data_IF_734129691100
#
_entry.id   IF_734129691100
#
_cell.length_a   1.000
_cell.length_b   1.000
_cell.length_c   1.000
_cell.angle_alpha   90.00
_cell.angle_beta   90.00
_cell.angle_gamma   90.00
#
_symmetry.space_group_name_H-M   'P 1'
#
loop_
_entity.id
_entity.type
_entity.pdbx_description
1 polymer ?
#
# COMPACT_ATOMS: atom_id res chain seq x y z
N UNK A 1 -28.92 -0.19 50.43
CA UNK A 1 -27.28 -0.76 50.34
C UNK A 1 -27.09 -1.82 49.67
N UNK A 2 -26.08 -1.23 48.06
CA UNK A 2 -26.32 -2.18 46.92
C UNK A 2 -25.45 -3.05 47.21
N UNK A 3 -25.29 -4.24 46.78
CA UNK A 3 -24.39 -5.63 47.17
C UNK A 3 -23.54 -5.53 46.16
N UNK A 4 -22.09 -6.09 47.46
CA UNK A 4 -20.81 -5.64 46.74
C UNK A 4 -20.66 -6.49 45.36
N UNK A 5 -21.30 -7.45 44.78
CA UNK A 5 -21.52 -8.15 43.14
C UNK A 5 -21.97 -7.36 42.53
N UNK A 6 -23.05 -6.14 42.72
CA UNK A 6 -23.72 -4.95 41.83
C UNK A 6 -22.15 -4.06 41.58
N UNK A 7 -21.50 -3.75 42.33
CA UNK A 7 -20.48 -2.82 42.32
C UNK A 7 -19.16 -3.52 41.69
N UNK A 8 -19.29 -4.53 41.73
CA UNK A 8 -17.96 -4.92 40.64
C UNK A 8 -18.04 -5.31 39.47
N UNK A 9 -19.94 -5.19 38.99
CA UNK A 9 -20.08 -5.42 37.63
C UNK A 9 -19.85 -4.05 36.85
N UNK A 10 -20.66 -2.94 37.83
CA UNK A 10 -21.03 -1.72 37.45
C UNK A 10 -19.09 -1.77 36.77
N UNK A 11 -18.47 -1.70 37.74
CA UNK A 11 -16.88 -1.08 37.86
C UNK A 11 -16.36 -2.17 36.50
N UNK A 12 -16.52 -3.32 36.08
CA UNK A 12 -15.70 -4.14 35.05
C UNK A 12 -16.89 -3.24 33.76
N UNK A 13 -18.38 -2.91 34.03
CA UNK A 13 -18.89 -2.84 32.26
C UNK A 13 -18.36 -1.27 32.11
N UNK A 14 -17.95 -0.32 33.31
CA UNK A 14 -17.10 1.13 33.29
C UNK A 14 -16.01 0.77 32.44
N UNK A 15 -14.92 0.37 33.01
CA UNK A 15 -13.58 -0.54 32.61
C UNK A 15 -13.62 -0.81 31.16
N UNK A 16 -14.77 -1.63 31.03
CA UNK A 16 -15.05 -1.90 29.49
C UNK A 16 -15.42 -0.95 28.48
N UNK A 17 -16.20 -0.22 28.58
CA UNK A 17 -16.53 0.76 28.07
C UNK A 17 -15.70 1.91 28.03
N UNK A 18 -14.71 2.35 28.97
CA UNK A 18 -13.81 3.22 28.73
C UNK A 18 -12.74 2.13 27.93
N UNK A 19 -12.40 1.25 27.70
CA UNK A 19 -11.59 0.19 26.84
C UNK A 19 -11.77 0.06 25.71
N UNK A 20 -12.98 0.12 25.26
CA UNK A 20 -13.75 0.37 24.03
C UNK A 20 -13.99 1.45 23.77
N UNK A 21 -14.05 2.27 24.47
CA UNK A 21 -14.11 4.21 23.81
C UNK A 21 -12.63 4.63 23.25
N UNK A 22 -11.67 3.81 23.96
CA UNK A 22 -10.16 4.48 23.63
C UNK A 22 -9.91 3.92 22.22
N UNK A 23 -10.18 2.57 22.34
CA UNK A 23 -9.50 1.94 21.18
C UNK A 23 -10.77 2.37 19.41
N UNK A 24 -11.98 2.88 19.90
CA UNK A 24 -12.46 2.91 18.96
C UNK A 24 -12.06 4.71 18.64
N UNK A 25 -12.13 5.72 19.58
CA UNK A 25 -11.32 6.61 19.02
C UNK A 25 -10.15 7.00 18.42
N UNK A 26 -9.24 6.06 18.85
CA UNK A 26 -7.39 5.86 18.16
C UNK A 26 -7.72 5.55 16.76
N UNK A 27 -8.86 4.39 16.64
CA UNK A 27 -9.54 4.00 15.13
C UNK A 27 -9.91 4.81 14.06
N UNK A 28 -10.59 5.95 15.02
CA UNK A 28 -10.90 7.07 14.42
C UNK A 28 -9.98 8.22 13.78
N UNK A 29 -8.85 8.60 14.88
CA UNK A 29 -7.68 8.88 14.46
C UNK A 29 -7.55 8.60 13.56
N UNK A 30 -6.87 7.14 13.21
CA UNK A 30 -6.12 6.41 12.21
C UNK A 30 -6.60 7.10 10.85
N UNK A 31 -7.48 7.73 10.46
CA UNK A 31 -8.62 7.96 9.32
C UNK A 31 -8.46 9.52 9.25
N UNK A 32 -7.99 10.77 10.04
CA UNK A 32 -7.54 11.90 10.20
C UNK A 32 -6.77 11.84 8.65
N UNK A 33 -7.41 12.92 7.68
CA UNK A 33 -6.38 13.47 6.76
C UNK A 33 -6.16 14.49 7.51
N UNK A 34 -4.72 14.63 7.02
CA UNK A 34 -4.16 15.92 7.87
C UNK A 34 -4.11 17.09 6.46
N UNK A 35 -4.83 18.33 6.78
CA UNK A 35 -5.09 19.41 5.68
C UNK A 35 -3.41 19.74 5.14
N UNK A 36 -3.23 19.64 3.78
CA UNK A 36 -1.82 19.47 3.28
C UNK A 36 -1.76 20.79 3.02
N UNK A 37 -3.11 22.18 3.09
CA UNK A 37 -2.84 23.43 2.44
C UNK A 37 -3.14 23.91 4.15
N UNK A 38 -2.71 23.57 5.32
CA UNK A 38 -2.41 24.13 6.37
C UNK A 38 -1.18 24.96 6.25
N UNK A 39 -0.95 26.14 6.59
CA UNK A 39 -0.25 26.70 6.62
C UNK A 39 1.57 26.45 7.12
N UNK A 40 1.38 25.46 7.80
CA UNK A 40 2.47 25.45 8.86
C UNK A 40 2.85 24.13 7.46
N UNK A 41 1.88 23.42 6.22
CA UNK A 41 2.44 22.47 5.44
C UNK A 41 2.73 23.31 3.78
N UNK A 42 1.61 24.21 3.33
CA UNK A 42 1.46 24.72 2.57
C UNK A 42 2.01 24.18 1.02
N UNK A 43 1.56 22.48 0.58
CA UNK A 43 1.81 21.52 -0.13
C UNK A 43 1.74 21.90 -1.38
N UNK A 44 1.30 22.96 -1.78
CA UNK A 44 1.06 23.34 -3.18
C UNK A 44 2.23 24.84 -3.57
N UNK A 45 2.44 25.31 -2.37
CA UNK A 45 2.87 26.69 -2.54
C UNK A 45 4.81 26.64 -2.22
N UNK A 46 4.91 25.66 -0.79
CA UNK A 46 5.97 25.06 -0.42
C UNK A 46 6.96 25.08 -2.00
N UNK A 47 8.50 25.62 -2.42
CA UNK A 47 9.24 24.63 -3.28
C UNK A 47 9.35 22.88 -2.66
N UNK A 48 9.60 22.39 -3.74
CA UNK A 48 10.11 20.86 -3.41
C UNK A 48 11.54 20.87 -3.56
N UNK A 49 12.20 20.07 -2.27
CA UNK A 49 13.27 19.85 -2.53
C UNK A 49 13.48 17.84 -2.36
N UNK A 50 13.57 17.34 -3.77
CA UNK A 50 14.14 16.32 -4.11
C UNK A 50 14.20 15.90 -5.52
N UNK A 51 14.97 14.97 -5.10
CA UNK A 51 15.85 14.56 -6.76
C UNK A 51 15.17 14.70 -8.13
N UNK A 52 14.00 14.89 -7.97
CA UNK A 52 13.15 15.52 -9.39
C UNK A 52 13.65 17.03 -9.59
N UNK A 53 13.29 17.69 -8.14
CA UNK A 53 13.67 19.00 -8.59
C UNK A 53 15.64 19.42 -9.40
N UNK A 54 16.47 18.65 -8.60
CA UNK A 54 17.63 18.57 -9.38
C UNK A 54 17.72 18.44 -10.52
N UNK A 55 17.16 17.10 -10.96
CA UNK A 55 17.20 16.60 -12.46
C UNK A 55 16.49 17.84 -13.07
N UNK A 56 15.60 18.35 -13.07
CA UNK A 56 14.94 19.59 -13.25
C UNK A 56 16.13 21.04 -13.60
N UNK A 57 16.81 21.21 -12.74
CA UNK A 57 17.69 22.50 -12.68
C UNK A 57 19.05 21.73 -13.77
N UNK A 58 19.41 20.14 -13.84
CA UNK A 58 20.60 20.02 -14.79
C UNK A 58 20.35 20.63 -16.14
N UNK A 59 19.00 19.66 -16.27
CA UNK A 59 18.08 20.13 -17.40
C UNK A 59 18.10 21.37 -17.72
N UNK A 60 18.09 22.48 -16.73
CA UNK A 60 17.59 23.70 -17.47
C UNK A 60 18.85 24.33 -17.88
N UNK A 61 20.39 24.37 -17.29
CA UNK A 61 21.33 24.12 -17.37
C UNK A 61 22.07 23.49 -18.57
N UNK A 62 20.95 22.83 -19.56
CA UNK A 62 22.10 21.97 -20.38
C UNK A 62 22.64 20.90 -19.48
N UNK A 63 23.17 20.78 -18.53
CA UNK A 63 24.36 19.88 -18.07
C UNK A 63 23.72 18.25 -18.18
N UNK A 64 22.66 17.84 -18.27
CA UNK A 64 21.99 16.44 -18.54
C UNK A 64 20.96 16.50 -19.60
N UNK A 65 21.21 15.75 -20.60
CA UNK A 65 20.22 15.39 -21.60
C UNK A 65 19.51 13.76 -21.48
N UNK A 66 18.13 13.93 -21.67
CA UNK A 66 17.41 12.91 -21.86
C UNK A 66 17.29 12.08 -22.95
N UNK A 67 17.14 11.24 -23.60
CA UNK A 67 17.24 10.43 -24.63
C UNK A 67 15.84 9.76 -24.86
N UNK A 68 15.81 9.71 -25.88
CA UNK A 68 14.11 9.42 -26.54
C UNK A 68 14.00 7.88 -26.98
N UNK A 69 13.95 6.88 -25.99
CA UNK A 69 13.93 5.59 -27.21
C UNK A 69 12.32 5.36 -27.84
N UNK A 70 12.57 4.63 -28.73
CA UNK A 70 11.51 4.69 -29.37
C UNK A 70 10.35 3.30 -28.93
N UNK A 71 10.64 3.08 -27.93
CA UNK A 71 9.71 1.73 -27.52
C UNK A 71 9.23 2.09 -26.08
N UNK A 72 10.32 2.91 -25.38
CA UNK A 72 10.17 3.16 -23.82
C UNK A 72 9.96 4.56 -23.60
N UNK A 73 9.85 5.71 -24.87
CA UNK A 73 9.82 6.99 -24.39
C UNK A 73 11.51 7.55 -23.66
N UNK A 74 11.28 8.50 -22.64
CA UNK A 74 12.12 8.71 -21.95
C UNK A 74 12.42 7.75 -20.60
N UNK A 75 12.18 6.75 -20.24
CA UNK A 75 11.41 5.94 -19.08
C UNK A 75 13.55 5.36 -18.94
N UNK A 76 13.74 4.88 -20.04
CA UNK A 76 15.70 4.02 -19.81
C UNK A 76 16.74 5.56 -19.32
N UNK A 77 16.24 6.60 -19.92
CA UNK A 77 17.09 7.55 -19.76
C UNK A 77 16.70 8.57 -18.23
N UNK A 78 15.33 8.21 -18.02
CA UNK A 78 14.78 8.65 -16.00
C UNK A 78 15.58 7.75 -15.44
N UNK A 79 15.32 6.70 -15.67
CA UNK A 79 15.61 5.38 -14.80
C UNK A 79 17.48 5.52 -14.60
N UNK A 80 17.88 5.73 -15.26
CA UNK A 80 19.27 5.86 -15.56
C UNK A 80 19.48 7.39 -14.68
N UNK A 81 18.78 8.35 -14.72
CA UNK A 81 19.71 9.46 -14.46
C UNK A 81 19.12 9.56 -12.90
N UNK A 82 18.49 8.92 -12.30
CA UNK A 82 18.10 8.70 -11.23
C UNK A 82 18.43 7.49 -10.47
N UNK A 83 19.37 6.97 -10.71
CA UNK A 83 20.10 5.36 -10.61
C UNK A 83 18.71 4.23 -10.19
N UNK A 84 17.82 4.27 -10.96
CA UNK A 84 16.73 3.45 -10.29
C UNK A 84 16.66 2.06 -11.27
N UNK A 85 16.91 0.61 -10.39
CA UNK A 85 17.31 -0.40 -10.60
C UNK A 85 15.82 -0.69 -11.83
N UNK A 86 16.32 -1.40 -12.87
CA UNK A 86 15.19 -1.90 -13.79
C UNK A 86 14.93 -3.28 -13.26
N UNK A 87 15.19 -4.29 -12.57
CA UNK A 87 14.85 -5.08 -11.69
C UNK A 87 13.82 -4.75 -10.74
N UNK A 88 13.63 -3.39 -10.53
CA UNK A 88 13.13 -3.09 -9.31
C UNK A 88 11.06 -3.17 -10.16
N UNK A 89 11.16 -3.35 -11.90
CA UNK A 89 10.48 -3.70 -12.29
C UNK A 89 9.07 -4.52 -11.83
N UNK A 90 7.80 -4.10 -11.39
CA UNK A 90 6.48 -4.28 -10.92
C UNK A 90 5.78 -4.12 -11.62
N UNK A 91 4.65 -4.91 -12.05
CA UNK A 91 3.46 -4.77 -12.87
C UNK A 91 1.81 -5.26 -12.58
N UNK A 92 1.57 -4.07 -12.54
CA UNK A 92 -0.17 -3.75 -12.07
C UNK A 92 -1.06 -4.02 -13.07
N UNK A 93 -2.34 -4.14 -13.20
CA UNK A 93 -2.69 -4.32 -14.46
C UNK A 93 -4.42 -4.04 -13.84
N UNK A 94 -4.90 -3.36 -12.83
CA UNK A 94 -5.82 -2.72 -12.15
C UNK A 94 -6.37 -1.82 -12.92
N UNK A 95 -7.03 -1.07 -13.17
CA UNK A 95 -7.46 0.52 -13.47
C UNK A 95 -7.87 1.48 -11.86
N UNK A 96 -5.73 1.16 -11.95
CA UNK A 96 -6.05 2.31 -10.46
C UNK A 96 -4.94 3.60 -10.95
N UNK A 97 -5.06 4.35 -12.27
CA UNK A 97 -4.36 5.32 -12.19
C UNK A 97 -4.74 6.33 -13.24
N UNK A 98 -4.57 7.28 -13.57
CA UNK A 98 -5.37 8.36 -14.06
C UNK A 98 -5.08 7.59 -15.89
N UNK A 99 -4.22 6.99 -16.17
CA UNK A 99 -4.01 6.70 -17.41
C UNK A 99 -4.84 5.06 -17.34
N UNK A 100 -6.51 5.13 -16.71
CA UNK A 100 -6.58 3.66 -16.37
C UNK A 100 -7.33 2.95 -17.82
N UNK A 101 -7.70 4.10 -18.87
CA UNK A 101 -8.15 3.23 -19.62
C UNK A 101 -7.40 2.48 -21.00
N UNK A 102 -6.31 3.07 -20.63
CA UNK A 102 -4.91 2.23 -20.99
C UNK A 102 -4.67 0.79 -20.51
N UNK A 103 -5.27 0.52 -19.32
CA UNK A 103 -4.32 -0.50 -18.43
C UNK A 103 -5.40 -2.09 -18.42
N UNK A 104 -4.76 -2.86 -18.40
CA UNK A 104 -5.60 -4.34 -18.57
C UNK A 104 -4.89 -4.91 -18.25
N UNK A 105 -5.26 -6.42 -17.92
CA UNK A 105 -4.42 -7.50 -17.58
C UNK A 105 -3.25 -7.91 -19.30
N UNK A 106 -3.95 -7.83 -20.57
CA UNK A 106 -2.77 -8.01 -21.19
C UNK A 106 -1.74 -6.52 -21.42
N UNK A 107 -2.25 -5.50 -20.26
CA UNK A 107 -1.07 -4.05 -21.28
C UNK A 107 -1.14 -4.00 -19.69
N UNK A 108 -0.51 -4.52 -18.72
CA UNK A 108 -0.03 -3.59 -17.28
C UNK A 108 0.46 -2.72 -17.28
N UNK A 109 0.51 -1.72 -16.14
CA UNK A 109 1.53 0.02 -15.82
C UNK A 109 2.66 -1.28 -15.00
N UNK A 110 3.89 -0.70 -15.54
CA UNK A 110 5.07 -1.00 -15.31
C UNK A 110 5.21 -0.31 -14.04
N UNK A 111 5.83 -0.47 -13.20
CA UNK A 111 6.46 0.62 -12.12
C UNK A 111 7.72 0.09 -11.57
N UNK A 112 8.78 1.30 -11.69
CA UNK A 112 10.22 0.72 -11.22
C UNK A 112 10.30 2.06 -10.13
N UNK A 113 10.96 1.54 -8.90
CA UNK A 113 11.17 2.17 -8.32
C UNK A 113 12.69 2.25 -7.19
N UNK A 114 13.37 3.23 -6.72
CA UNK A 114 14.50 2.95 -5.74
C UNK A 114 13.64 3.67 -4.05
N UNK A 115 13.78 3.90 -3.38
CA UNK A 115 14.07 4.10 -1.83
C UNK A 115 13.14 4.87 -1.90
N UNK A 116 12.88 5.91 -1.97
CA UNK A 116 12.19 7.56 -2.22
C UNK A 116 11.54 7.81 -3.74
N UNK A 117 12.02 6.65 -4.65
CA UNK A 117 10.79 6.81 -5.80
C UNK A 117 10.44 6.08 -6.72
N UNK A 118 9.09 6.37 -7.24
CA UNK A 118 8.68 5.65 -8.44
C UNK A 118 8.16 6.12 -9.35
N UNK A 119 8.22 5.04 -10.39
CA UNK A 119 8.19 5.81 -11.72
C UNK A 119 7.02 4.70 -12.52
N UNK A 120 6.04 5.25 -12.56
CA UNK A 120 5.09 4.22 -13.43
C UNK A 120 4.99 4.52 -15.07
N UNK A 121 4.93 3.51 -15.50
CA UNK A 121 4.87 3.90 -17.28
C UNK A 121 3.74 3.22 -17.66
N UNK A 122 2.83 2.93 -18.36
CA UNK A 122 1.61 2.82 -18.98
C UNK A 122 1.97 2.88 -20.15
N UNK A 123 2.24 1.43 -21.20
CA UNK A 123 2.37 1.16 -22.77
C UNK A 123 1.35 1.66 -23.31
N UNK A 124 2.08 2.88 -24.27
CA UNK A 124 0.96 3.59 -25.64
C UNK A 124 0.44 4.52 -24.66
N UNK A 125 0.87 5.14 -23.70
CA UNK A 125 0.54 6.18 -22.65
C UNK A 125 0.94 7.45 -23.05
N UNK A 126 0.53 8.47 -22.63
CA UNK A 126 1.14 9.99 -22.59
C UNK A 126 1.89 10.84 -22.13
N UNK A 127 2.41 10.20 -20.92
CA UNK A 127 3.20 10.59 -19.50
C UNK A 127 3.90 8.91 -18.79
N UNK A 128 4.99 9.12 -18.66
CA UNK A 128 5.61 9.01 -17.65
C UNK A 128 5.27 9.26 -15.80
N UNK A 129 4.27 8.52 -14.94
CA UNK A 129 3.51 8.99 -13.76
C UNK A 129 5.13 8.76 -13.11
N UNK A 130 5.41 9.79 -12.35
CA UNK A 130 6.29 9.95 -11.21
C UNK A 130 5.95 10.45 -9.86
N UNK A 131 6.24 9.41 -9.03
CA UNK A 131 6.31 9.94 -7.42
C UNK A 131 7.38 10.14 -6.90
N UNK A 132 7.44 11.10 -5.83
CA UNK A 132 8.84 11.33 -5.00
C UNK A 132 8.96 11.59 -3.97
N UNK A 133 9.43 11.32 -3.14
CA UNK A 133 9.56 11.59 -1.40
C UNK A 133 10.05 13.09 -1.27
N UNK A 134 9.60 13.72 -0.84
CA UNK A 134 9.86 15.21 -0.59
C UNK A 134 10.33 15.32 0.87
N UNK A 135 11.37 15.60 1.21
CA UNK A 135 12.03 15.98 2.86
C UNK A 135 10.89 16.51 3.66
N UNK A 136 10.35 17.48 3.29
CA UNK A 136 8.79 17.98 4.26
C UNK A 136 7.68 17.78 3.56
N UNK A 137 7.58 17.69 2.53
CA UNK A 137 6.32 17.52 1.96
C UNK A 137 5.46 16.43 1.84
N UNK A 138 6.15 15.21 1.86
CA UNK A 138 6.13 13.95 1.39
C UNK A 138 5.97 13.33 0.32
N UNK A 139 5.09 12.64 -0.35
CA UNK A 139 4.81 12.35 -1.40
C UNK A 139 4.76 13.93 -2.43
N UNK A 140 5.48 13.89 -3.74
CA UNK A 140 5.07 15.01 -4.46
C UNK A 140 5.09 14.11 -6.07
N UNK A 141 4.19 14.65 -6.88
CA UNK A 141 3.93 13.71 -8.53
C UNK A 141 4.22 14.90 -9.30
N UNK A 142 5.02 14.24 -10.42
CA UNK A 142 5.49 14.61 -11.61
C UNK A 142 5.11 13.94 -12.89
N UNK A 143 4.95 14.56 -13.59
CA UNK A 143 4.64 13.89 -15.23
C UNK A 143 5.92 14.58 -16.11
N UNK A 144 5.85 13.66 -16.79
CA UNK A 144 7.06 13.61 -18.21
C UNK A 144 6.22 13.08 -19.26
N UNK A 145 6.02 14.16 -20.36
CA UNK A 145 5.49 14.02 -21.68
C UNK A 145 6.36 12.69 -22.41
N UNK A 146 5.69 11.72 -22.86
CA UNK A 146 6.20 10.55 -23.99
C UNK A 146 6.08 10.99 -25.48
N UNK A 147 6.41 12.34 -25.81
CA UNK A 147 6.64 13.07 -27.05
C UNK A 147 8.38 13.65 -26.90
N UNK A 148 8.39 12.88 -27.98
CA UNK A 148 10.18 13.17 -28.11
C UNK A 148 10.33 14.74 -28.20
N UNK A 149 11.12 15.80 -27.69
CA UNK A 149 11.04 17.07 -27.58
C UNK A 149 12.49 17.63 -27.56
N UNK A 150 12.88 18.57 -27.83
CA UNK A 150 14.40 19.22 -27.87
C UNK A 150 14.74 19.49 -26.06
N UNK A 151 13.60 19.65 -25.50
CA UNK A 151 13.16 20.29 -23.79
C UNK A 151 12.41 19.32 -23.34
N UNK A 152 12.51 17.87 -22.74
CA UNK A 152 11.45 17.56 -22.12
C UNK A 152 11.33 18.25 -20.61
N UNK A 153 10.17 17.93 -20.16
CA UNK A 153 9.81 18.77 -18.63
C UNK A 153 8.76 18.18 -17.83
N UNK A 154 9.33 17.91 -16.74
CA UNK A 154 8.69 17.57 -15.40
C UNK A 154 8.07 18.63 -14.92
N UNK A 155 6.37 17.67 -15.21
CA UNK A 155 5.52 19.05 -14.93
C UNK A 155 4.90 18.43 -12.88
N UNK A 156 5.25 19.48 -12.08
CA UNK A 156 4.50 19.15 -10.83
C UNK A 156 2.66 19.03 -11.19
N UNK A 157 2.48 17.54 -10.22
CA UNK A 157 1.18 17.74 -10.29
C UNK A 157 0.45 17.63 -8.76
N UNK A 158 -0.73 18.21 -8.73
CA UNK A 158 -1.18 18.84 -7.61
C UNK A 158 -2.39 18.06 -7.12
N UNK A 159 -3.54 18.68 -7.33
CA UNK A 159 -4.70 18.11 -6.93
C UNK A 159 -5.13 17.18 -7.04
N UNK A 160 -4.98 16.64 -8.47
CA UNK A 160 -5.60 15.98 -9.55
C UNK A 160 -4.88 14.45 -8.83
N UNK A 161 -3.77 14.64 -8.44
CA UNK A 161 -3.01 13.73 -7.83
C UNK A 161 -3.74 13.23 -5.72
N UNK A 162 -3.74 14.17 -5.46
CA UNK A 162 -4.01 13.90 -3.93
C UNK A 162 -5.60 13.57 -3.61
N UNK A 163 -6.46 13.72 -4.99
CA UNK A 163 -8.03 12.65 -4.74
C UNK A 163 -7.74 11.47 -3.99
N UNK A 164 -7.02 11.00 -4.78
CA UNK A 164 -6.87 9.70 -4.96
C UNK A 164 -5.50 9.18 -3.93
N UNK A 165 -4.56 9.71 -3.23
CA UNK A 165 -3.15 9.99 -2.86
C UNK A 165 -3.54 10.65 -1.51
N UNK A 166 -4.65 11.32 -1.00
CA UNK A 166 -4.47 11.90 0.04
C UNK A 166 -5.58 11.96 0.80
N UNK A 167 -5.37 10.53 1.66
CA UNK A 167 -7.00 10.18 2.49
C UNK A 167 -6.62 8.54 3.48
N UNK A 168 -7.61 8.23 4.01
CA UNK A 168 -6.94 7.15 4.90
C UNK A 168 -6.37 6.19 4.53
N UNK A 169 -6.24 5.75 3.05
CA UNK A 169 -5.51 4.95 2.48
C UNK A 169 -3.98 5.41 2.70
N UNK A 170 -3.47 6.33 2.81
CA UNK A 170 -2.29 7.09 2.84
C UNK A 170 -2.04 7.49 4.21
N UNK A 171 -2.81 7.30 5.09
CA UNK A 171 -2.07 8.11 6.44
C UNK A 171 -2.64 9.35 6.54
N UNK A 172 -3.30 9.79 5.68
CA UNK A 172 -4.32 11.18 5.57
C UNK A 172 -2.98 11.82 5.20
N UNK A 173 -1.86 11.80 4.37
CA UNK A 173 -0.84 12.69 4.14
C UNK A 173 -1.08 12.36 2.32
N UNK A 174 -0.36 13.32 1.40
CA UNK A 174 0.52 12.67 0.44
C UNK A 174 0.90 12.27 0.30
N UNK A 175 0.76 10.70 -0.24
CA UNK A 175 1.79 9.73 -0.18
C UNK A 175 0.73 8.53 -1.32
N UNK A 176 1.95 7.14 -1.26
CA UNK A 176 1.07 6.59 -2.71
C UNK A 176 0.48 5.33 -1.40
N UNK A 177 0.33 4.44 -2.27
CA UNK A 177 -0.12 2.96 -1.87
C UNK A 177 -0.61 2.21 -2.32
N UNK A 178 -0.12 0.50 -1.69
CA UNK A 178 0.09 -0.39 -2.93
C UNK A 178 -1.56 -1.37 -2.10
N UNK A 179 -2.14 -1.89 -3.26
CA UNK A 179 -3.46 -1.72 -3.02
C UNK A 179 -3.43 -3.18 -3.68
N UNK A 180 -4.69 -4.59 -3.25
CA UNK A 180 -5.24 -5.53 -3.58
C UNK A 180 -6.30 -5.64 -3.72
N UNK A 181 -6.44 -6.12 -4.26
CA UNK A 181 -8.59 -6.18 -5.03
C UNK A 181 -8.57 -7.48 -5.97
N UNK A 182 -9.78 -8.00 -5.63
CA UNK A 182 -10.77 -8.72 -7.32
C UNK A 182 -10.08 -8.29 -8.25
N UNK A 183 -9.69 -8.08 -9.46
CA UNK A 183 -9.61 -7.35 -10.61
C UNK A 183 -10.67 -8.71 -11.51
N UNK A 184 -11.84 -7.88 -12.33
CA UNK A 184 -12.70 -8.53 -12.80
C UNK A 184 -11.71 -8.77 -14.61
N UNK A 185 -11.84 -9.67 -15.67
CA UNK A 185 -11.27 -9.48 -17.15
C UNK A 185 -11.03 -8.21 -17.03
N UNK A 186 -11.58 -7.25 -17.28
CA UNK A 186 -10.61 -5.63 -17.85
C UNK A 186 -10.29 -5.35 -17.41
N UNK A 187 -9.84 -6.13 -15.79
CA UNK A 187 -8.84 -5.27 -15.06
C UNK A 187 -9.47 -3.87 -13.69
N UNK A 188 -10.81 -4.00 -14.08
CA UNK A 188 -11.60 -2.86 -12.82
C UNK A 188 -11.81 -4.44 -11.61
N UNK A 189 -11.44 -3.34 -10.81
CA UNK A 189 -11.75 -3.83 -9.02
C UNK A 189 -12.98 -4.31 -8.76
N UNK A 190 -13.32 -5.76 -8.21
CA UNK A 190 -14.95 -5.59 -8.09
C UNK A 190 -14.83 -5.11 -6.53
N UNK A 191 -14.83 -3.81 -5.61
CA UNK A 191 -14.91 -3.50 -4.79
C UNK A 191 -16.00 -4.26 -3.62
N UNK A 192 -17.18 -4.62 -3.74
CA UNK A 192 -17.60 -5.46 -3.45
C UNK A 192 -17.17 -6.44 -2.60
N UNK A 193 -16.26 -7.25 -3.33
CA UNK A 193 -15.32 -8.27 -2.77
C UNK A 193 -14.52 -8.16 -1.89
N UNK A 194 -13.92 -6.62 -2.05
CA UNK A 194 -12.81 -6.30 -0.89
C UNK A 194 -12.08 -5.21 -1.68
N UNK A 195 -11.38 -4.76 -1.39
CA UNK A 195 -10.54 -3.61 -1.54
C UNK A 195 -9.22 -3.21 -0.15
N UNK A 196 -7.76 -3.85 -0.53
CA UNK A 196 -7.23 -3.77 0.89
C UNK A 196 -5.82 -2.98 0.58
N UNK A 197 -5.70 -2.32 1.30
CA UNK A 197 -4.17 -1.73 1.43
C UNK A 197 -3.31 -2.58 2.23
N UNK A 198 -2.32 -3.28 1.45
CA UNK A 198 -1.27 -4.15 1.64
C UNK A 198 0.35 -3.18 2.25
N UNK A 199 0.89 -3.64 3.38
CA UNK A 199 2.00 -4.00 3.56
C UNK A 199 2.52 -5.23 4.42
N UNK A 200 3.31 -4.63 4.88
CA UNK A 200 4.18 -5.80 5.42
C UNK A 200 3.56 -7.14 6.58
N UNK A 201 2.39 -6.15 7.05
CA UNK A 201 1.87 -7.04 8.27
C UNK A 201 0.60 -7.47 8.13
N UNK A 202 0.21 -7.43 5.97
CA UNK A 202 -1.17 -8.11 5.52
C UNK A 202 -0.49 -9.38 5.16
N UNK A 203 -1.28 -10.03 5.93
CA UNK A 203 -1.15 -11.41 4.96
C UNK A 203 -1.46 -12.12 4.14
N UNK A 204 -0.42 -13.05 3.61
CA UNK A 204 0.09 -12.94 2.22
C UNK A 204 -0.96 -13.35 1.35
N UNK A 205 -1.81 -13.92 1.91
CA UNK A 205 -3.23 -14.47 1.16
C UNK A 205 -4.30 -13.28 0.82
N UNK A 206 -3.76 -12.12 1.12
CA UNK A 206 -4.78 -10.78 0.84
C UNK A 206 -3.73 -10.16 0.30
N UNK A 207 -2.67 -10.11 -0.04
CA UNK A 207 -1.47 -9.53 -1.13
C UNK A 207 -1.93 -9.32 -2.87
N UNK A 208 -1.39 -8.49 -3.41
CA UNK A 208 -1.11 -8.44 -4.53
C UNK A 208 -2.11 -8.91 -5.76
N UNK A 209 -3.71 -8.74 -5.60
CA UNK A 209 -4.54 -8.99 -6.23
C UNK A 209 -4.80 -7.94 -6.66
N UNK A 210 -4.78 -7.95 -8.45
CA UNK A 210 -4.62 -7.10 -9.65
C UNK A 210 -2.97 -6.73 -10.12
N UNK A 211 -2.53 -7.65 -9.30
CA UNK A 211 -0.83 -7.65 -10.04
C UNK A 211 -0.27 -8.93 -10.50
N UNK A 212 0.74 -8.69 -11.67
CA UNK A 212 1.47 -9.72 -11.43
C UNK A 212 2.59 -10.05 -10.81
N UNK A 213 2.68 -10.80 -10.39
CA UNK A 213 4.05 -11.60 -9.34
C UNK A 213 4.49 -12.72 -9.73
N UNK A 214 6.15 -12.27 -10.52
CA UNK A 214 6.73 -13.20 -10.19
C UNK A 214 8.16 -14.04 -9.25
N UNK A 215 7.99 -14.99 -9.11
CA UNK A 215 8.71 -15.62 -7.91
C UNK A 215 8.42 -16.77 -7.31
N UNK A 216 8.93 -17.17 -6.10
CA UNK A 216 8.44 -18.40 -5.25
C UNK A 216 7.70 -18.13 -4.24
N UNK A 217 6.83 -18.58 -3.46
CA UNK A 217 6.05 -18.30 -2.61
C UNK A 217 5.82 -19.61 -1.61
N UNK A 218 6.73 -20.48 -1.95
CA UNK A 218 6.43 -22.01 -0.90
C UNK A 218 4.94 -22.38 -1.38
N UNK A 219 4.49 -22.43 -0.11
CA UNK A 219 3.20 -23.33 0.23
C UNK A 219 2.20 -22.04 0.00
N UNK A 220 2.96 -21.07 0.40
CA UNK A 220 1.97 -19.66 0.95
C UNK A 220 1.12 -19.04 -0.33
N UNK A 221 -0.42 -18.86 -0.44
CA UNK A 221 -0.89 -18.43 -1.58
C UNK A 221 -1.23 -16.99 -1.37
N UNK A 222 -1.39 -16.24 -3.09
CA UNK A 222 -1.44 -14.86 -2.69
C UNK A 222 -2.63 -14.40 -3.85
N UNK A 223 -3.24 -13.28 -4.15
CA UNK A 223 -3.88 -12.75 -5.14
C UNK A 223 -3.47 -12.02 -6.14
N UNK A 224 -2.25 -12.18 -6.65
CA UNK A 224 -1.29 -12.09 -7.82
C UNK A 224 -1.55 -13.02 -8.92
N UNK A 225 -1.71 -12.29 -10.10
CA UNK A 225 -1.91 -13.49 -11.10
C UNK A 225 -3.17 -13.53 -11.85
N UNK A 226 -4.28 -13.58 -11.09
CA UNK A 226 -5.29 -14.25 -10.88
C UNK A 226 -6.52 -12.91 -11.68
N UNK A 227 -7.36 -13.42 -12.46
CA UNK A 227 -8.31 -12.85 -12.82
C UNK A 227 -9.62 -13.65 -12.15
N UNK A 228 -11.07 -12.56 -11.90
CA UNK A 228 -12.40 -13.33 -11.59
C UNK A 228 -13.07 -13.20 -12.65
N UNK A 229 -13.11 -15.09 -13.11
CA UNK A 229 -13.87 -14.89 -13.97
C UNK A 229 -15.35 -14.87 -14.38
N UNK A 230 -16.02 -15.31 -13.16
CA UNK A 230 -17.77 -14.71 -12.43
C UNK A 230 -17.36 -13.81 -11.99
N UNK A 231 -17.91 -12.88 -11.97
CA UNK A 231 -18.02 -11.07 -10.80
C UNK A 231 -19.15 -11.97 -9.92
N UNK A 232 -20.41 -13.00 -10.20
CA UNK A 232 -20.84 -13.67 -9.18
C UNK A 232 -20.66 -14.52 -8.28
N UNK A 233 -19.42 -14.91 -8.53
CA UNK A 233 -18.74 -16.24 -7.98
C UNK A 233 -17.84 -16.16 -7.84
N UNK A 234 -17.05 -15.08 -7.15
CA UNK A 234 -15.81 -14.52 -6.62
C UNK A 234 -15.04 -15.57 -5.58
N UNK A 235 -15.21 -16.36 -4.90
CA UNK A 235 -15.61 -17.17 -3.58
C UNK A 235 -14.63 -18.42 -4.14
N UNK A 236 -15.13 -18.69 -6.24
CA UNK A 236 -14.80 -19.88 -6.86
C UNK A 236 -12.76 -19.43 -7.30
N UNK A 237 -12.25 -18.30 -7.29
CA UNK A 237 -10.96 -18.35 -7.47
C UNK A 237 -10.03 -18.92 -6.64
N UNK A 238 -9.45 -19.91 -7.39
CA UNK A 238 -8.10 -20.95 -6.58
C UNK A 238 -7.11 -19.84 -6.18
N UNK A 239 -6.31 -19.42 -5.39
CA UNK A 239 -5.69 -18.58 -4.98
C UNK A 239 -4.14 -19.53 -5.15
N UNK A 240 -4.04 -20.64 -5.35
CA UNK A 240 -2.90 -21.63 -5.90
C UNK A 240 -2.90 -21.47 -7.34
N UNK A 241 -3.68 -21.12 -8.51
CA UNK A 241 -3.38 -20.98 -9.77
C UNK A 241 -2.53 -19.66 -9.96
N UNK A 242 -1.94 -18.82 -9.16
CA UNK A 242 -1.77 -17.38 -9.39
C UNK A 242 -0.10 -17.60 -8.57
N UNK A 243 0.08 -18.60 -7.66
CA UNK A 243 1.03 -18.98 -6.97
C UNK A 243 2.24 -19.15 -7.28
N UNK A 244 3.49 -19.35 -7.08
CA UNK A 244 4.73 -19.68 -7.46
C UNK A 244 5.27 -19.84 -9.07
N UNK A 245 4.58 -18.50 -10.13
CA UNK A 245 4.63 -18.12 -11.43
C UNK A 245 6.31 -17.43 -11.36
N UNK A 246 7.17 -18.10 -12.17
CA UNK A 246 8.95 -17.93 -12.79
C UNK A 246 8.75 -17.33 -13.67
N UNK A 247 7.73 -17.35 -14.77
CA UNK A 247 7.43 -17.06 -16.10
C UNK A 247 6.20 -16.26 -16.20
N UNK A 248 6.03 -15.14 -16.93
CA UNK A 248 5.01 -14.12 -16.78
C UNK A 248 4.17 -14.60 -18.46
N UNK A 249 4.99 -14.81 -19.32
CA UNK A 249 5.01 -15.08 -20.74
C UNK A 249 2.97 -15.54 -20.86
N UNK A 250 2.38 -16.70 -19.88
CA UNK A 250 1.66 -17.42 -20.10
C UNK A 250 0.20 -15.97 -19.76
N UNK A 251 0.46 -15.00 -19.28
CA UNK A 251 -0.88 -13.43 -19.03
C UNK A 251 -0.20 -12.59 -20.01
N UNK A 252 0.90 -12.11 -20.49
CA UNK A 252 1.02 -11.17 -21.04
C UNK A 252 2.45 -11.14 -22.19
N UNK A 253 2.48 -10.36 -22.96
CA UNK A 253 3.61 -10.09 -23.99
C UNK A 253 4.46 -9.51 -23.15
N UNK A 254 5.35 -10.49 -21.97
CA UNK A 254 6.19 -9.47 -21.01
C UNK A 254 7.74 -9.03 -22.31
N UNK A 255 7.95 -9.59 -23.01
CA UNK A 255 9.08 -8.99 -24.50
C UNK A 255 8.93 -7.59 -24.58
N UNK A 256 7.57 -7.09 -24.09
CA UNK A 256 7.26 -5.83 -24.13
C UNK A 256 7.47 -4.37 -23.45
N UNK A 257 7.66 -4.72 -21.72
CA UNK A 257 8.54 -4.47 -20.75
C UNK A 257 10.19 -4.56 -20.51
N UNK A 258 10.48 -3.89 -19.77
CA UNK A 258 12.20 -3.40 -19.80
C UNK A 258 12.63 -5.10 -19.27
N UNK A 259 12.33 -5.40 -18.28
CA UNK A 259 12.51 -6.57 -17.12
C UNK A 259 11.55 -8.05 -17.84
N UNK A 260 11.81 -9.01 -18.09
CA UNK A 260 11.02 -10.01 -18.22
C UNK A 260 10.09 -10.76 -16.96
N UNK A 261 10.23 -9.85 -15.83
CA UNK A 261 9.48 -10.37 -14.83
C UNK A 261 8.62 -8.70 -13.60
N UNK A 262 7.97 -9.56 -13.07
CA UNK A 262 7.40 -8.42 -11.69
C UNK A 262 7.39 -9.18 -10.68
N UNK A 263 8.90 -8.76 -9.86
CA UNK A 263 9.70 -9.69 -9.00
C UNK A 263 9.08 -9.74 -7.63
N UNK A 264 8.52 -10.53 -6.77
CA UNK A 264 8.00 -10.65 -5.51
C UNK A 264 8.77 -10.01 -4.74
N UNK A 265 9.89 -10.32 -4.42
CA UNK A 265 10.97 -9.52 -3.54
C UNK A 265 10.85 -8.02 -3.61
N UNK A 266 10.69 -7.33 -5.01
CA UNK A 266 10.71 -6.13 -5.01
C UNK A 266 8.93 -5.57 -5.01
N UNK A 267 7.93 -5.74 -5.10
CA UNK A 267 6.68 -6.28 -4.72
C UNK A 267 6.68 -5.46 -3.44
N UNK A 268 6.94 -6.34 -2.17
CA UNK A 268 7.19 -6.80 -1.07
C UNK A 268 8.52 -5.66 -0.50
N UNK A 269 8.91 -5.60 -1.25
CA UNK A 269 9.62 -3.96 -0.58
C UNK A 269 9.23 -2.65 -1.12
N UNK A 270 8.17 -2.82 -1.97
CA UNK A 270 7.19 -1.31 -2.59
C UNK A 270 6.19 -1.49 -1.67
N UNK A 271 5.96 -2.70 -1.20
CA UNK A 271 4.68 -1.88 0.05
C UNK A 271 5.36 -1.50 1.32
N UNK A 272 6.52 -2.10 1.94
CA UNK A 272 6.92 -1.49 3.62
C UNK A 272 7.65 -0.03 2.85
N UNK A 273 8.40 0.01 2.05
CA UNK A 273 8.70 1.60 1.95
C UNK A 273 7.39 2.52 1.66
N UNK A 274 6.30 2.38 0.88
CA UNK A 274 5.11 2.63 0.56
C UNK A 274 4.66 3.46 2.05
N UNK A 275 4.33 2.34 2.82
CA UNK A 275 3.94 3.21 4.04
C UNK A 275 4.57 3.78 5.30
N UNK A 276 5.77 3.29 5.10
CA UNK A 276 6.68 3.63 5.99
C UNK A 276 7.08 5.26 5.49
N UNK A 277 6.88 5.65 4.12
CA UNK A 277 7.25 7.05 3.59
C UNK A 277 5.87 7.70 4.41
N UNK A 278 4.62 7.14 4.00
CA UNK A 278 3.16 7.70 4.71
C UNK A 278 3.25 8.26 6.37
N UNK A 279 3.73 6.89 6.98
CA UNK A 279 4.12 7.36 8.44
C UNK A 279 4.79 8.30 8.69
N UNK A 280 5.90 8.22 8.01
CA UNK A 280 7.15 9.49 8.16
C UNK A 280 6.54 10.81 7.88
N UNK A 281 5.84 11.36 6.71
CA UNK A 281 4.91 12.29 6.38
C UNK A 281 3.60 12.53 7.40
N UNK A 282 3.45 11.80 7.98
CA UNK A 282 2.28 11.83 9.00
C UNK A 282 3.13 12.84 10.79
N UNK A 283 4.07 11.98 10.98
CA UNK A 283 4.44 11.94 11.94
C UNK A 283 4.75 13.80 11.65
N UNK A 284 5.66 14.14 10.66
CA UNK A 284 6.24 15.58 9.81
C UNK A 284 5.05 16.67 9.99
N UNK A 285 4.07 15.99 9.53
CA UNK A 285 2.81 16.65 9.53
C UNK A 285 1.95 17.54 10.73
N UNK A 286 2.11 16.19 11.29
CA UNK A 286 1.41 16.43 12.87
C UNK A 286 2.38 16.87 13.77
N UNK A 287 3.21 17.23 13.73
CA UNK A 287 4.08 18.10 14.29
C UNK A 287 4.35 19.14 13.98
N UNK A 288 4.10 19.57 12.96
CA UNK A 288 4.00 20.82 12.47
C UNK A 288 2.87 21.84 12.49
N UNK A 289 1.97 21.27 12.29
CA UNK A 289 0.55 21.74 12.62
C UNK A 289 0.12 21.94 14.64
N UNK A 290 0.81 20.72 15.16
CA UNK A 290 0.70 21.06 16.47
C UNK A 290 1.88 22.40 16.71
N UNK A 291 2.60 22.80 16.46
CA UNK A 291 3.75 23.59 16.75
C UNK A 291 2.77 25.06 16.45
N UNK A 292 2.13 25.03 14.96
CA UNK A 292 1.47 26.09 14.59
C UNK A 292 0.29 26.30 15.35
N UNK A 293 -0.08 25.55 15.89
CA UNK A 293 -1.73 25.50 16.14
C UNK A 293 -1.33 26.70 17.33
N UNK A 294 0.09 26.31 18.45
CA UNK A 294 0.20 26.55 19.27
C UNK A 294 1.09 27.75 19.53
N UNK A 295 1.10 28.30 18.44
CA UNK A 295 2.12 29.17 17.93
C UNK A 295 4.00 29.62 18.07
N UNK A 296 4.03 28.46 18.43
CA UNK A 296 5.00 27.61 18.69
C UNK A 296 6.34 27.35 17.84
N UNK A 297 7.65 27.67 17.54
CA UNK A 297 8.79 27.86 16.72
C UNK A 297 8.86 25.90 16.84
N UNK A 298 8.82 25.17 15.98
CA UNK A 298 9.23 23.81 15.44
C UNK A 298 10.63 23.27 15.24
N UNK A 299 10.92 24.44 14.73
CA UNK A 299 12.47 24.54 14.34
C UNK A 299 13.63 24.58 15.88
N UNK A 300 12.93 25.07 16.79
CA UNK A 300 13.19 25.27 18.46
C UNK A 300 13.03 24.15 18.91
N UNK A 301 13.88 23.17 19.50
CA UNK A 301 13.26 21.89 19.57
C UNK A 301 13.15 22.06 21.65
N UNK A 302 13.70 22.97 22.13
CA UNK A 302 13.95 22.54 23.72
C UNK A 302 13.35 23.73 24.20
N UNK A 303 11.84 24.78 23.58
CA UNK A 303 11.54 25.47 24.81
C UNK A 303 9.72 25.09 23.84
N UNK A 304 9.18 24.56 23.22
CA UNK A 304 8.08 24.30 22.82
C UNK A 304 7.22 23.24 22.67
N UNK A 305 7.86 22.02 23.94
CA UNK A 305 6.83 20.99 23.84
C UNK A 305 5.39 20.95 24.90
N UNK A 306 6.19 21.60 26.03
CA UNK A 306 5.02 22.36 27.22
C UNK A 306 3.57 23.59 26.58
N UNK A 307 3.96 23.53 25.33
CA UNK A 307 3.53 24.84 25.00
C UNK A 307 2.66 23.91 24.24
N UNK A 308 2.58 22.41 23.71
CA UNK A 308 1.06 21.89 22.58
C UNK A 308 0.22 22.10 23.59
N UNK A 309 -1.05 22.19 23.15
CA UNK A 309 -2.15 21.50 23.52
C UNK A 309 -1.91 20.03 24.07
N UNK A 310 -3.20 19.39 24.86
CA UNK A 310 -2.82 18.08 25.27
C UNK A 310 -3.61 17.39 24.14
N UNK A 311 -4.83 17.79 22.80
CA UNK A 311 -4.80 17.31 22.09
C UNK A 311 -3.87 17.18 20.47
N UNK A 312 -3.17 18.28 20.37
CA UNK A 312 -2.39 18.21 19.85
C UNK A 312 -1.15 17.29 19.94
N UNK A 313 -0.30 17.17 21.16
CA UNK A 313 0.27 16.06 22.37
C UNK A 313 -0.13 14.74 21.84
N UNK A 314 -1.24 14.45 22.04
CA UNK A 314 -2.19 13.04 21.47
C UNK A 314 -1.70 12.37 20.11
N UNK A 315 -2.43 13.64 19.20
CA UNK A 315 -2.15 12.92 17.78
C UNK A 315 -0.75 13.11 17.41
N UNK A 316 0.79 13.82 17.80
CA UNK A 316 1.57 13.84 17.59
C UNK A 316 2.02 12.32 18.33
N UNK A 317 1.72 11.88 19.39
CA UNK A 317 2.14 10.70 19.95
C UNK A 317 1.39 9.61 19.21
N UNK A 318 0.68 9.46 19.00
CA UNK A 318 -0.24 8.36 18.30
C UNK A 318 0.55 7.98 16.90
N UNK A 319 0.51 9.13 16.47
CA UNK A 319 1.38 9.52 14.60
C UNK A 319 2.84 8.91 14.80
N UNK A 320 3.54 8.58 16.03
CA UNK A 320 4.82 8.28 16.36
C UNK A 320 4.60 7.16 16.60
N UNK A 321 3.71 6.54 17.57
CA UNK A 321 3.72 5.36 18.14
C UNK A 321 3.47 4.39 16.98
N UNK A 322 2.75 4.64 15.98
CA UNK A 322 1.90 4.00 14.91
C UNK A 322 3.61 3.72 13.76
N UNK A 323 4.32 5.05 13.67
CA UNK A 323 5.80 5.29 12.92
C UNK A 323 6.72 4.01 13.84
N UNK A 324 7.34 4.25 15.09
CA UNK A 324 8.07 3.31 15.39
C UNK A 324 7.12 1.73 15.42
N UNK A 325 6.62 1.23 16.06
CA UNK A 325 5.67 -0.01 15.57
C UNK A 325 5.95 -0.72 14.10
N UNK A 326 5.91 0.17 12.77
CA UNK A 326 6.35 -0.26 11.44
C UNK A 326 7.42 -0.40 11.46
N UNK A 327 8.38 0.82 11.97
CA UNK A 327 9.86 0.58 11.69
C UNK A 327 10.03 -0.29 11.90
N UNK A 328 9.90 -0.51 13.06
CA UNK A 328 10.69 -2.07 13.97
C UNK A 328 9.72 -3.38 13.74
N UNK A 329 8.81 -3.38 12.63
CA UNK A 329 8.19 -4.46 12.23
C UNK A 329 7.65 -5.73 13.54
N UNK A 330 6.83 -4.40 13.72
CA UNK A 330 6.09 -5.05 15.40
C UNK A 330 5.04 -6.36 15.13
N UNK A 331 4.53 -6.22 14.33
CA UNK A 331 3.25 -6.82 13.50
C UNK A 331 3.37 -7.53 12.53
N UNK A 332 4.73 -7.80 12.01
CA UNK A 332 4.91 -8.15 10.74
C UNK A 332 3.94 -9.28 10.40
N UNK A 333 3.52 -9.46 9.16
CA UNK A 333 3.13 -11.14 9.11
C UNK A 333 4.32 -12.08 8.50
N UNK A 334 4.39 -13.36 9.13
CA UNK A 334 5.63 -14.29 9.73
C UNK A 334 5.15 -14.62 8.11
N UNK A 335 6.44 -14.94 7.14
CA UNK A 335 6.87 -16.20 6.29
C UNK A 335 6.49 -17.66 6.88
N UNK A 336 5.88 -18.44 6.33
CA UNK A 336 5.63 -19.53 6.52
C UNK A 336 6.75 -20.71 5.71
N UNK A 337 6.86 -20.24 4.63
CA UNK A 337 7.87 -20.78 3.19
C UNK A 337 8.63 -19.65 3.19
N UNK A 338 10.26 -19.82 2.24
CA UNK A 338 10.99 -19.07 1.58
C UNK A 338 10.07 -18.37 0.63
N UNK A 339 10.48 -17.72 0.12
CA UNK A 339 10.16 -16.25 -1.10
C UNK A 339 11.81 -16.06 -1.77
N UNK A 340 11.54 -16.39 -3.00
CA UNK A 340 13.01 -16.10 -3.83
C UNK A 340 12.01 -15.79 -4.73
N UNK A 341 12.90 -13.84 -5.25
CA UNK A 341 12.37 -13.47 -6.67
C UNK A 341 12.73 -14.10 -7.44
N UNK A 342 12.45 -13.92 -8.78
CA UNK A 342 12.52 -13.68 -10.06
C UNK A 342 13.63 -13.07 -10.92
N UNK A 343 14.11 -12.40 -10.02
CA UNK A 343 15.27 -11.12 -11.15
C UNK A 343 16.23 -11.08 -10.06
N UNK A 344 17.40 -9.85 -10.27
CA UNK A 344 18.32 -9.59 -9.71
C UNK A 344 18.13 -8.59 -8.85
N UNK A 345 16.51 -8.46 -8.15
CA UNK A 345 16.60 -7.14 -7.21
C UNK A 345 16.85 -7.47 -6.09
N UNK A 346 16.49 -8.56 -5.54
CA UNK A 346 16.90 -8.88 -4.05
C UNK A 346 18.37 -8.71 -4.00
N UNK A 347 19.36 -9.05 -4.77
CA UNK A 347 20.92 -8.71 -5.11
C UNK A 347 21.16 -7.47 -4.87
N UNK A 348 20.69 -6.31 -6.06
CA UNK A 348 20.50 -5.13 -6.63
C UNK A 348 20.17 -4.20 -4.96
N UNK A 349 19.13 -4.74 -4.30
CA UNK A 349 18.71 -4.10 -3.13
C UNK A 349 19.60 -4.42 -1.86
N UNK A 350 20.12 -5.00 -1.76
CA UNK A 350 21.22 -5.31 -0.48
C UNK A 350 22.44 -4.96 -0.75
N UNK A 351 23.14 -4.54 -1.95
CA UNK A 351 23.82 -3.94 -2.37
C UNK A 351 24.00 -2.26 -1.83
N UNK A 352 22.22 -1.87 -2.11
CA UNK A 352 22.98 -0.22 -1.63
C UNK A 352 23.00 0.11 0.13
N UNK A 353 23.11 1.34 0.30
CA UNK A 353 23.30 1.80 1.08
C UNK A 353 24.34 1.39 2.42
N UNK A 354 24.15 1.90 3.75
CA UNK A 354 25.56 1.83 4.00
C UNK A 354 25.52 0.23 5.40
N UNK A 355 26.73 0.41 5.43
CA UNK A 355 27.18 -1.14 6.52
C UNK A 355 27.66 -0.80 7.10
N UNK A 356 27.98 -1.67 8.16
CA UNK A 356 28.62 -1.07 9.68
C UNK A 356 30.07 -2.19 9.40
N UNK A 357 30.87 -1.96 10.56
CA UNK A 357 32.18 -2.63 10.55
C UNK A 357 31.99 -3.90 9.94
N UNK A 358 31.18 -4.75 10.48
CA UNK A 358 30.89 -6.09 10.47
C UNK A 358 29.82 -6.33 9.11
N UNK A 359 30.28 -5.61 8.22
CA UNK A 359 29.16 -5.76 7.02
C UNK A 359 28.02 -6.24 7.04
N UNK A 360 27.10 -5.59 8.28
CA UNK A 360 25.97 -5.93 8.26
C UNK A 360 24.74 -4.49 7.86
N UNK A 361 24.03 -4.81 6.99
CA UNK A 361 22.83 -3.68 6.60
C UNK A 361 22.01 -4.17 7.09
N UNK A 362 21.07 -2.80 7.25
CA UNK A 362 19.12 -3.49 7.21
C UNK A 362 18.81 -3.27 6.25
N UNK A 363 19.27 -3.54 4.91
CA UNK A 363 18.83 -4.24 3.68
C UNK A 363 19.08 -5.51 3.51
N UNK A 364 20.10 -6.23 4.57
CA UNK A 364 20.02 -7.73 4.53
C UNK A 364 18.51 -8.42 4.53
N UNK A 365 18.60 -9.27 3.28
CA UNK A 365 17.11 -10.09 3.26
C UNK A 365 16.87 -11.04 4.08
N UNK A 366 15.93 -11.64 4.88
CA UNK A 366 16.07 -12.84 5.31
C UNK A 366 15.15 -13.74 4.55
N UNK A 367 14.06 -13.40 4.32
CA UNK A 367 12.77 -13.99 3.39
C UNK A 367 12.10 -15.36 3.46
N UNK A 368 12.80 -16.28 4.98
CA UNK A 368 12.42 -17.37 5.33
C UNK A 368 11.34 -17.24 6.55
N UNK A 369 11.19 -16.40 7.43
CA UNK A 369 10.39 -16.05 8.11
C UNK A 369 9.93 -15.21 8.52
N UNK A 370 10.75 -14.10 7.71
CA UNK A 370 10.31 -12.63 7.80
C UNK A 370 11.28 -11.90 6.41
N UNK A 371 10.95 -10.82 6.27
CA UNK A 371 11.41 -10.25 5.07
C UNK A 371 12.94 -9.46 5.29
N UNK A 372 13.07 -8.76 6.81
CA UNK A 372 14.58 -8.34 6.61
C UNK A 372 14.80 -9.13 8.15
N UNK A 373 16.73 -9.20 7.86
CA UNK A 373 17.14 -10.00 8.67
C UNK A 373 17.80 -9.57 10.17
N UNK A 374 17.48 -7.74 10.11
CA UNK A 374 17.41 -6.59 11.05
C UNK A 374 15.73 -6.22 11.44
N UNK A 375 15.60 -6.48 12.17
CA UNK A 375 13.54 -5.62 12.61
C UNK A 375 14.08 -4.22 13.05
N UNK A 376 14.19 -3.54 11.48
CA UNK A 376 14.58 -1.89 11.70
C UNK A 376 14.37 -1.64 10.36
N UNK A 377 13.64 -0.77 10.14
CA UNK A 377 13.66 -0.29 8.83
C UNK A 377 14.63 0.53 8.12
N UNK A 378 15.12 0.40 6.91
CA UNK A 378 16.22 0.94 6.06
C UNK A 378 15.64 2.71 6.00
N UNK A 379 14.91 2.41 6.14
CA UNK A 379 14.65 4.06 5.57
C UNK A 379 15.02 5.09 6.58
N UNK A 380 15.33 4.62 8.11
CA UNK A 380 15.69 5.73 8.63
C UNK A 380 17.23 6.38 8.43
N UNK A 381 17.68 5.93 6.73
CA UNK A 381 18.72 6.59 6.62
C UNK A 381 18.19 7.65 5.16
N UNK A 382 16.64 7.54 5.10
CA UNK A 382 16.07 8.69 4.01
C UNK A 382 16.35 10.15 4.71
N UNK A 383 16.05 11.17 3.41
CA UNK A 383 16.25 12.62 3.80
C UNK A 383 14.92 12.66 3.96
N UNK A 384 13.59 12.01 4.15
CA UNK A 384 12.09 12.34 4.75
C UNK A 384 12.40 12.07 5.99
N UNK A 385 13.30 10.74 6.37
CA UNK A 385 13.27 10.74 7.92
C UNK A 385 14.17 11.47 9.05
N UNK A 386 14.96 11.90 7.85
CA UNK A 386 15.78 12.94 9.03
C UNK A 386 15.15 14.71 8.56
N UNK A 387 13.91 14.91 8.18
CA UNK A 387 12.81 15.78 7.90
C UNK A 387 12.01 15.84 9.25
N UNK A 388 11.56 14.93 10.08
CA UNK A 388 11.11 15.08 11.42
C UNK A 388 11.70 15.98 12.07
N UNK A 389 10.71 16.80 12.53
CA UNK A 389 11.00 17.85 13.50
C UNK A 389 11.62 17.01 14.62
N UNK A 390 13.00 17.50 14.97
CA UNK A 390 14.02 17.40 15.96
C UNK A 390 13.64 17.04 17.38
N UNK A 391 12.64 17.17 18.20
CA UNK A 391 12.21 17.46 19.07
C UNK A 391 11.31 16.28 19.73
N UNK A 392 10.84 15.18 18.96
CA UNK A 392 10.35 14.44 18.95
C UNK A 392 10.91 13.05 19.07
N UNK A 393 12.09 13.33 17.71
CA UNK A 393 12.67 12.16 17.13
C UNK A 393 13.73 11.93 18.24
N UNK A 394 14.87 12.76 18.91
CA UNK A 394 14.91 12.45 19.60
C UNK A 394 14.80 11.80 21.07
N UNK A 395 13.24 12.49 21.32
CA UNK A 395 12.44 12.02 22.74
C UNK A 395 12.34 10.03 22.62
N UNK A 396 11.54 9.93 21.48
CA UNK A 396 11.23 8.11 21.33
C UNK A 396 12.45 7.80 20.88
N UNK A 397 13.62 7.65 20.13
CA UNK A 397 15.34 6.81 20.01
C UNK A 397 15.68 6.87 21.47
N UNK A 398 15.01 7.41 22.60
CA UNK A 398 15.88 7.32 23.89
C UNK A 398 14.85 6.15 24.54
N UNK A 399 13.73 6.02 24.65
CA UNK A 399 12.72 5.20 25.13
C UNK A 399 12.58 3.84 23.92
N UNK A 400 13.12 2.91 24.16
CA UNK A 400 12.60 1.76 23.50
C UNK A 400 11.22 1.35 23.91
N UNK A 401 10.47 0.67 22.71
CA UNK A 401 8.78 0.34 23.12
C UNK A 401 8.69 -0.54 24.37
N UNK A 402 8.05 0.01 25.22
CA UNK A 402 7.64 -1.21 26.36
C UNK A 402 7.34 -2.12 25.77
N UNK A 403 7.93 -3.57 25.42
CA UNK A 403 7.46 -4.78 24.90
C UNK A 403 5.72 -4.59 25.34
N UNK A 404 5.02 -5.41 24.53
CA UNK A 404 4.27 -5.62 25.25
C UNK A 404 3.74 -7.00 26.18
N UNK A 405 3.58 -6.68 27.44
CA UNK A 405 3.24 -8.07 28.10
C UNK A 405 2.61 -9.20 27.71
N UNK A 406 2.94 -10.46 26.50
CA UNK A 406 2.57 -11.14 26.30
C UNK A 406 1.91 -11.43 27.44
N UNK A 407 0.06 -11.46 27.60
CA UNK A 407 -0.39 -12.01 28.87
C UNK A 407 -0.31 -13.62 28.32
N UNK A 408 0.16 -14.28 28.90
CA UNK A 408 0.49 -15.74 28.83
C UNK A 408 -1.18 -16.17 29.37
N UNK A 409 -1.87 -16.12 28.76
CA UNK A 409 -3.32 -17.11 28.46
C UNK A 409 -2.64 -18.81 28.04
N UNK A 410 -1.81 -19.56 28.53
CA UNK A 410 -2.02 -21.07 28.45
C UNK A 410 -3.73 -21.56 28.37
N UNK A 411 -4.25 -21.31 27.31
CA UNK A 411 -5.89 -22.26 27.13
C UNK A 411 -5.58 -23.35 27.00
N UNK A 412 -5.07 -24.69 28.57
CA UNK A 412 -5.03 -25.62 27.58
C UNK A 412 -6.42 -26.02 27.51
N UNK A 413 -6.12 -26.85 25.83
CA UNK A 413 -6.97 -27.11 25.41
C UNK A 413 -7.46 -28.75 25.25
N UNK A 414 -8.36 -28.57 26.43
CA UNK A 414 -8.75 -29.79 26.32
C UNK A 414 -9.79 -30.73 25.26
N UNK A 415 -9.88 -31.73 25.38
CA UNK A 415 -10.22 -32.40 23.95
C UNK A 415 -11.65 -32.75 24.01
N UNK A 416 -12.48 -32.43 22.96
CA UNK A 416 -13.86 -32.58 22.94
C UNK A 416 -14.60 -33.36 23.59
N UNK A 417 -15.08 -33.78 24.86
CA UNK A 417 -15.52 -35.25 24.72
C UNK A 417 -16.45 -35.70 23.73
N UNK A 418 -16.27 -37.17 22.80
CA UNK A 418 -17.66 -37.78 21.73
C UNK A 418 -18.54 -37.70 22.31
N UNK A 419 -19.57 -36.90 21.64
CA UNK A 419 -21.05 -37.39 22.66
C UNK A 419 -21.91 -38.42 21.64
N UNK A 420 -22.41 -39.31 21.91
CA UNK A 420 -23.15 -40.51 21.88
C UNK A 420 -23.98 -40.05 20.56
N UNK A 421 -24.79 -40.61 19.64
CA UNK A 421 -25.79 -40.09 18.50
C UNK A 421 -27.14 -40.56 19.68
N UNK A 422 -28.00 -39.91 19.91
CA UNK A 422 -29.77 -39.95 20.28
C UNK A 422 -30.45 -39.78 19.07
N UNK A 423 -30.86 -41.17 18.77
CA UNK A 423 -31.89 -41.17 17.79
C UNK A 423 -33.36 -40.95 18.01
N UNK A 424 -33.62 -40.41 17.05
CA UNK A 424 -35.13 -39.49 16.54
C UNK A 424 -36.53 -40.66 16.35
N UNK A 425 -37.52 -40.59 17.47
CA UNK A 425 -38.90 -41.71 16.49
C UNK A 425 -39.42 -40.58 15.88
N UNK A 426 -39.46 -41.04 14.38
CA UNK A 426 -40.45 -41.10 13.41
C UNK A 426 -41.80 -40.92 13.95
N UNK A 427 -43.03 -40.30 13.66
CA UNK A 427 -44.15 -40.27 13.03
C UNK A 427 -44.78 -38.77 11.99
N UNK A 428 -45.38 -39.34 11.22
CA UNK A 428 -45.84 -38.65 10.11
C UNK A 428 -47.42 -38.06 10.49
N UNK A 429 -47.78 -36.68 9.46
CA UNK A 429 -48.92 -36.39 9.34
C UNK A 429 -48.67 -35.24 8.12
N UNK A 430 -49.68 -35.76 6.64
CA UNK A 430 -50.31 -35.49 5.65
C UNK A 430 -50.77 -33.93 6.22
N UNK A 431 -50.20 -33.03 5.12
CA UNK A 431 -51.53 -32.26 4.04
C UNK A 431 -51.33 -32.07 2.85
N UNK A 432 -51.81 -32.68 2.17
CA UNK A 432 -51.69 -32.26 0.72
C UNK A 432 -52.94 -31.09 0.42
N UNK A 433 -52.59 -29.99 -0.76
CA UNK A 433 -53.41 -29.21 -1.14
C UNK A 433 -52.64 -28.62 -2.61
N UNK A 434 -52.94 -29.38 -3.94
CA UNK A 434 -53.24 -28.47 -5.03
C UNK A 434 -52.68 -27.99 -5.96
N UNK A 435 -51.70 -28.10 -7.19
CA UNK A 435 -52.15 -27.62 -8.52
C UNK A 435 -53.32 -26.44 -8.40
N UNK A 436 -52.91 -25.55 -9.05
CA UNK A 436 -52.76 -25.40 -10.62
C UNK A 436 -52.07 -24.61 -11.73
N UNK A 437 -52.18 -25.06 -12.31
CA UNK A 437 -51.13 -24.81 -13.92
C UNK A 437 -51.81 -23.58 -14.40
N UNK A 438 -51.07 -22.70 -15.30
CA UNK A 438 -51.65 -21.94 -16.16
C UNK A 438 -50.40 -21.59 -17.05
N UNK A 439 -50.62 -21.55 -18.29
CA UNK A 439 -49.61 -21.78 -19.43
C UNK A 439 -50.52 -20.46 -20.35
N UNK A 440 -49.50 -19.59 -20.72
CA UNK A 440 -50.33 -18.96 -21.94
C UNK A 440 -49.28 -19.75 -23.33
N UNK A 441 -50.52 -19.35 -24.51
CA UNK A 441 -49.93 -19.60 -25.82
C UNK A 441 -49.14 -18.51 -26.82
N UNK A 442 -48.73 -19.08 -27.68
CA UNK A 442 -47.82 -18.07 -28.43
C UNK A 442 -48.51 -16.69 -29.31
N UNK A 443 -47.74 -15.85 -29.47
CA UNK A 443 -48.34 -14.71 -30.69
C UNK A 443 -47.13 -14.09 -31.49
N UNK A 444 -47.59 -15.16 -32.81
CA UNK A 444 -47.15 -14.32 -33.73
C UNK A 444 -46.31 -13.19 -34.02
N UNK A 445 -45.31 -13.41 -35.15
CA UNK A 445 -44.21 -12.55 -35.64
C UNK A 445 -45.02 -11.77 -36.69
N UNK A 446 -44.41 -10.34 -36.90
CA UNK A 446 -44.93 -9.70 -37.92
C UNK A 446 -43.24 -8.83 -38.53
N UNK A 447 -43.01 -9.43 -39.11
CA UNK A 447 -41.98 -8.72 -39.87
C UNK A 447 -42.13 -6.97 -40.58
N UNK A 448 -40.77 -6.59 -40.67
CA UNK A 448 -40.75 -5.45 -41.75
C UNK A 448 -39.03 -5.51 -42.13
N UNK A 449 -39.62 -5.11 -43.67
CA UNK A 449 -38.52 -5.20 -44.35
C UNK A 449 -37.71 -4.32 -44.35
N UNK A 450 -36.73 -4.59 -44.56
CA UNK A 450 -35.26 -4.25 -45.37
C UNK A 450 -35.70 -3.05 -46.33
N UNK A 451 -35.45 -1.62 -46.41
CA UNK A 451 -35.04 -0.92 -47.36
C UNK A 451 -33.79 0.04 -47.50
N UNK A 452 -32.88 -0.17 -48.38
CA UNK A 452 -31.91 0.15 -48.91
C UNK A 452 -32.18 1.71 -49.68
N UNK A 453 -31.72 2.99 -49.07
CA UNK A 453 -31.10 4.06 -50.18
C UNK A 453 -29.97 5.03 -49.84
N UNK A 454 -29.22 4.59 -50.58
CA UNK A 454 -28.02 6.01 -50.85
C UNK A 454 -27.05 6.26 -49.99
#
# INVERSE_FOLDING_TARGET
MLNKATKSYALVATLASLALGTTLAARLDEYRVVPSDHPAIAYRTTPADNPIEALREKLSKDELKLEFDPNYGYLLSVLKALDIPTSSQVLVFTKTSFQAPLIAPRLPRAIYHADDLSIGIVRLGEVLEIAVQDRNLGTVFYSLDQVQSSRPQFVRRGSECLQCHQGPATSGVPGLLVSSVFPERSGRPIFEAGFFVTDHRSKIEKRWGGWYVSGTTGSQVHMGNLVVQDRADVGSVNLRDGANKTDLKEFLDIGAYVEPTSDVVSLMVLEHKTRMFNLITRVGYETRVAFSNSNADWQVPEASLDQLTEDDHKHVDVAIEELVGYMLYTDEEPLTDPIEGSSDYARDFQQRGPRDKQGRSLRDLEMQTRMFKYPLSFLIYSDSFDGIPAPRQRAHLRTPPRSPRRSRHERTIRPPHRRRPHQHPRNPTRHQARLRRTQPSPKRKRGVKCRRSN
#
